data_IF_573095774472
#
_entry.id   IF_573095774472
#
_cell.length_a   1.000
_cell.length_b   1.000
_cell.length_c   1.000
_cell.angle_alpha   90.00
_cell.angle_beta   90.00
_cell.angle_gamma   90.00
#
_symmetry.space_group_name_H-M   'P 1'
#
loop_
_entity.id
_entity.type
_entity.pdbx_description
1 polymer ?
#
# COMPACT_ATOMS: atom_id res chain seq x y z
N UNK A 1 -20.97 22.64 4.27
CA UNK A 1 -20.08 22.24 3.26
C UNK A 1 -20.20 20.50 2.91
N UNK A 2 -21.19 20.29 1.94
CA UNK A 2 -21.01 19.20 1.71
C UNK A 2 -19.60 19.20 0.46
N UNK A 3 -18.83 17.91 1.24
CA UNK A 3 -17.24 17.43 0.90
C UNK A 3 -17.91 16.70 0.01
N UNK A 4 -18.32 16.61 -1.26
CA UNK A 4 -18.56 15.72 -2.48
C UNK A 4 -17.10 14.77 -2.45
N UNK A 5 -17.49 13.65 -2.79
CA UNK A 5 -16.04 12.87 -3.06
C UNK A 5 -15.96 12.98 -4.31
N UNK A 6 -14.73 13.22 -4.83
CA UNK A 6 -13.93 12.96 -6.12
C UNK A 6 -12.94 12.00 -6.29
N UNK A 7 -12.84 11.52 -7.71
CA UNK A 7 -11.97 11.04 -7.90
C UNK A 7 -11.49 11.07 -9.11
N UNK A 8 -9.89 10.94 -9.29
CA UNK A 8 -9.13 11.72 -10.41
C UNK A 8 -8.92 10.37 -11.57
N UNK A 9 -8.91 10.62 -12.61
CA UNK A 9 -9.08 9.90 -13.32
C UNK A 9 -7.90 9.90 -14.55
N UNK A 10 -6.91 9.63 -15.34
CA UNK A 10 -6.15 10.18 -16.18
C UNK A 10 -5.85 12.20 -16.14
N UNK A 11 -6.01 12.26 -14.75
CA UNK A 11 -5.35 13.64 -14.41
C UNK A 11 -6.77 14.38 -14.75
N UNK A 12 -7.51 14.09 -14.65
CA UNK A 12 -9.61 14.54 -14.67
C UNK A 12 -9.96 14.52 -13.30
N UNK A 13 -10.16 15.63 -12.70
CA UNK A 13 -11.22 15.16 -11.59
C UNK A 13 -12.81 15.04 -11.97
N UNK A 14 -13.31 13.72 -11.13
CA UNK A 14 -14.90 13.55 -11.22
C UNK A 14 -15.13 13.46 -10.19
N UNK A 15 -16.54 14.51 -9.66
CA UNK A 15 -17.52 13.78 -8.97
C UNK A 15 -17.67 12.93 -8.55
N UNK A 16 -18.03 11.79 -7.55
CA UNK A 16 -18.14 10.33 -8.09
C UNK A 16 -19.50 10.13 -8.29
N UNK A 17 -20.79 11.46 -8.19
CA UNK A 17 -22.28 11.34 -7.86
C UNK A 17 -22.61 11.66 -9.36
N UNK A 18 -21.44 12.25 -10.26
CA UNK A 18 -21.70 12.52 -11.93
C UNK A 18 -21.36 11.22 -12.68
N UNK A 19 -20.55 9.86 -11.95
CA UNK A 19 -20.44 9.11 -12.80
C UNK A 19 -21.11 8.10 -12.75
N UNK A 20 -21.25 7.17 -13.87
CA UNK A 20 -21.94 5.96 -14.13
C UNK A 20 -22.32 5.03 -13.11
N UNK A 21 -23.28 4.59 -12.48
CA UNK A 21 -23.73 3.08 -11.82
C UNK A 21 -22.21 2.61 -11.58
N UNK A 22 -22.01 2.13 -13.01
CA UNK A 22 -20.65 0.90 -13.42
C UNK A 22 -19.63 1.37 -12.94
N UNK A 23 -19.23 2.84 -13.31
CA UNK A 23 -17.98 3.12 -12.89
C UNK A 23 -17.93 4.17 -11.37
N UNK A 24 -18.80 4.42 -10.61
CA UNK A 24 -18.85 4.00 -9.11
C UNK A 24 -18.44 2.87 -8.56
N UNK A 25 -18.88 1.94 -8.84
CA UNK A 25 -18.57 0.41 -8.77
C UNK A 25 -17.47 -0.30 -9.05
N UNK A 26 -16.94 0.54 -9.83
CA UNK A 26 -15.26 0.15 -10.25
C UNK A 26 -14.27 1.17 -9.40
N UNK A 27 -14.79 2.13 -8.44
CA UNK A 27 -14.16 3.23 -7.67
C UNK A 27 -14.42 2.38 -6.65
N UNK A 28 -15.14 2.27 -6.06
CA UNK A 28 -15.58 0.95 -4.71
C UNK A 28 -14.37 -0.30 -4.75
N UNK A 29 -14.45 -0.58 -5.83
CA UNK A 29 -13.36 -2.02 -5.89
C UNK A 29 -12.20 -1.17 -5.83
N UNK A 30 -11.49 -0.53 -7.06
CA UNK A 30 -10.77 -0.04 -6.24
C UNK A 30 -9.92 0.01 -5.15
N UNK A 31 -11.02 0.97 -4.42
CA UNK A 31 -10.73 1.15 -2.99
C UNK A 31 -9.90 0.29 -2.25
N UNK A 32 -11.28 -0.79 -2.50
CA UNK A 32 -11.09 -1.94 -1.71
C UNK A 32 -9.69 -2.47 -1.83
N UNK A 33 -9.17 -3.06 -2.94
CA UNK A 33 -8.34 -3.39 -3.26
C UNK A 33 -6.85 -2.66 -2.90
N UNK A 34 -6.71 -1.38 -3.24
CA UNK A 34 -5.70 -0.18 -2.12
C UNK A 34 -6.09 -0.70 -1.12
N UNK A 35 -6.62 -0.54 0.00
CA UNK A 35 -6.66 -0.91 0.95
C UNK A 35 -5.83 -2.14 1.45
N UNK A 36 -6.33 -3.19 1.10
CA UNK A 36 -5.66 -4.89 0.97
C UNK A 36 -4.30 -4.59 0.71
N UNK A 37 -3.96 -4.09 -0.51
CA UNK A 37 -2.73 -3.92 -0.55
C UNK A 37 -1.58 -2.97 0.72
N UNK A 38 -2.28 -2.45 0.89
CA UNK A 38 -1.83 -1.00 1.82
C UNK A 38 -1.14 -2.11 3.43
N UNK A 39 -2.48 -2.35 3.41
CA UNK A 39 -2.08 -3.41 4.72
C UNK A 39 -1.33 -4.84 4.43
N UNK A 40 -0.95 -5.65 3.37
CA UNK A 40 -0.06 -6.04 2.83
C UNK A 40 1.24 -5.24 2.71
N UNK A 41 1.50 -4.21 2.76
CA UNK A 41 2.50 -3.42 2.51
C UNK A 41 3.31 -3.60 3.71
N UNK A 42 1.95 -2.94 5.11
CA UNK A 42 2.38 -2.54 6.15
C UNK A 42 3.06 -4.36 6.94
N UNK A 43 2.40 -5.14 6.77
CA UNK A 43 3.15 -6.44 7.31
C UNK A 43 4.05 -6.68 6.41
N UNK A 44 4.27 -6.59 5.00
CA UNK A 44 5.78 -6.91 4.67
C UNK A 44 6.62 -6.04 5.31
N UNK A 45 6.44 -4.70 5.78
CA UNK A 45 7.44 -4.12 6.56
C UNK A 45 7.77 -4.33 7.88
N UNK A 46 6.46 -5.31 8.78
CA UNK A 46 6.70 -5.75 9.95
C UNK A 46 8.10 -6.92 9.71
N UNK A 47 7.84 -8.15 8.57
CA UNK A 47 8.52 -9.22 8.15
C UNK A 47 10.01 -8.68 7.86
N UNK A 48 10.22 -7.25 7.14
CA UNK A 48 11.72 -6.56 6.35
C UNK A 48 12.48 -5.91 7.41
N UNK A 49 11.68 -5.61 9.03
CA UNK A 49 12.60 -5.06 10.20
C UNK A 49 12.98 -6.83 10.73
N UNK A 50 12.39 -7.83 11.10
CA UNK A 50 12.59 -8.68 11.56
C UNK A 50 13.68 -9.87 11.03
N UNK A 51 13.44 -9.93 9.57
CA UNK A 51 14.62 -10.20 8.77
C UNK A 51 15.68 -8.85 8.55
N UNK A 52 15.95 -7.76 9.00
CA UNK A 52 16.77 -7.25 8.72
C UNK A 52 17.56 -7.73 10.13
N UNK A 53 17.04 -7.30 11.41
CA UNK A 53 17.59 -7.68 12.61
C UNK A 53 17.81 -9.12 12.76
N UNK A 54 17.49 -10.20 12.45
CA UNK A 54 18.39 -11.62 11.92
C UNK A 54 19.62 -11.52 11.38
N UNK A 55 19.58 -10.73 10.37
CA UNK A 55 20.94 -10.67 9.48
C UNK A 55 21.42 -10.39 10.27
N UNK A 56 21.64 -9.26 10.90
CA UNK A 56 22.42 -8.57 11.92
C UNK A 56 23.10 -9.29 13.09
N UNK A 57 22.18 -9.90 13.64
CA UNK A 57 22.88 -10.63 14.72
C UNK A 57 23.43 -12.02 13.77
N UNK A 58 22.95 -12.94 12.55
CA UNK A 58 23.67 -13.75 11.69
C UNK A 58 25.73 -13.02 11.85
N UNK A 59 25.40 -11.71 11.16
CA UNK A 59 27.03 -10.84 11.79
C UNK A 59 27.60 -11.08 12.26
N UNK A 60 26.82 -11.37 13.52
CA UNK A 60 27.79 -10.78 14.84
C UNK A 60 28.20 -12.46 15.28
N UNK A 61 27.89 -13.69 14.64
CA UNK A 61 27.51 -14.78 15.03
C UNK A 61 28.73 -15.76 14.15
N UNK A 62 29.15 -15.33 13.02
CA UNK A 62 29.83 -15.89 12.01
C UNK A 62 31.20 -15.16 11.89
N UNK A 63 32.77 -15.88 11.88
CA UNK A 63 33.49 -15.44 11.87
C UNK A 63 33.49 -14.85 10.95
N UNK A 64 34.36 -13.70 11.48
CA UNK A 64 34.95 -12.70 10.26
C UNK A 64 36.22 -13.05 9.49
N UNK A 65 36.42 -13.72 8.50
CA UNK A 65 37.64 -13.46 7.63
C UNK A 65 38.09 -12.62 7.42
N UNK A 66 39.72 -12.29 8.38
CA UNK A 66 40.27 -11.14 8.30
C UNK A 66 40.37 -11.48 6.42
N UNK A 67 40.30 -9.93 5.93
CA UNK A 67 40.80 -9.74 4.99
C UNK A 67 42.60 -9.23 4.88
#
# INVERSE_FOLDING_TARGET
MDDEIEVTVDGISYKLSELSEAAQEQVANLRFVDAQMAELNAKLAVFQTARNAYQSVLQQLVPRVPQ
#
